data_IF_141262147918
#
_entry.id   IF_141262147918
#
_cell.length_a   1.000
_cell.length_b   1.000
_cell.length_c   1.000
_cell.angle_alpha   90.00
_cell.angle_beta   90.00
_cell.angle_gamma   90.00
#
_symmetry.space_group_name_H-M   'P 1'
#
loop_
_entity.id
_entity.type
_entity.pdbx_description
1 polymer ?
#
# COMPACT_ATOMS: atom_id res chain seq x y z
N UNK A 1 5.43 -1.27 -19.06
CA UNK A 1 4.60 -1.17 -17.41
C UNK A 1 4.45 -2.35 -17.82
N UNK A 2 4.70 -2.85 -15.74
CA UNK A 2 3.88 -4.37 -16.00
C UNK A 2 3.21 -3.66 -14.31
N UNK A 3 2.11 -4.19 -13.90
CA UNK A 3 1.38 -3.84 -12.95
C UNK A 3 0.38 -4.64 -12.47
N UNK A 4 0.27 -5.19 -11.06
CA UNK A 4 -0.63 -5.98 -10.43
C UNK A 4 -1.31 -5.47 -9.03
N UNK A 5 -2.45 -5.78 -9.23
CA UNK A 5 -3.66 -5.73 -8.31
C UNK A 5 -3.09 -6.63 -7.46
N UNK A 6 -3.15 -5.94 -6.19
CA UNK A 6 -3.44 -6.97 -5.07
C UNK A 6 -4.45 -6.31 -3.51
N UNK A 7 -5.65 -6.49 -4.31
CA UNK A 7 -6.55 -5.77 -3.48
C UNK A 7 -6.97 -4.65 -3.75
N UNK A 8 -6.71 -3.46 -3.03
CA UNK A 8 -6.77 -2.53 -3.63
C UNK A 8 -5.34 -1.63 -3.87
N UNK A 9 -4.45 -2.20 -3.71
CA UNK A 9 -2.86 -1.89 -4.10
C UNK A 9 -2.42 -2.52 -5.06
N UNK A 10 -1.66 -1.35 -5.94
CA UNK A 10 -1.33 -1.63 -7.28
C UNK A 10 0.56 -1.62 -7.07
N UNK A 11 1.74 -2.42 -7.65
CA UNK A 11 2.52 -2.61 -7.57
C UNK A 11 3.30 -3.33 -8.91
N UNK A 12 4.34 -2.70 -8.97
CA UNK A 12 4.89 -3.10 -10.34
C UNK A 12 6.32 -2.59 -10.49
N UNK A 13 6.32 -2.83 -11.78
CA UNK A 13 7.77 -1.56 -12.86
C UNK A 13 7.09 -0.76 -13.91
N UNK A 14 7.40 0.21 -13.89
CA UNK A 14 7.48 1.24 -14.81
C UNK A 14 8.94 1.46 -15.91
N UNK A 15 8.46 1.50 -16.94
CA UNK A 15 10.04 1.34 -18.17
C UNK A 15 9.83 2.42 -18.95
N UNK A 16 10.78 3.42 -19.12
CA UNK A 16 10.71 4.86 -19.50
C UNK A 16 12.18 4.20 -20.58
N UNK A 17 11.55 4.03 -21.99
CA UNK A 17 12.16 3.26 -22.87
C UNK A 17 12.51 4.18 -24.13
N UNK A 18 13.50 4.73 -24.84
CA UNK A 18 14.16 5.54 -25.90
C UNK A 18 14.74 4.61 -27.02
N UNK A 19 16.05 3.43 -26.29
CA UNK A 19 16.37 2.64 -26.98
C UNK A 19 16.91 1.44 -26.45
N UNK A 20 17.70 0.22 -26.78
CA UNK A 20 18.18 -0.16 -25.58
C UNK A 20 19.67 -0.13 -24.85
N UNK A 21 20.02 1.29 -25.04
CA UNK A 21 21.15 1.94 -24.56
C UNK A 21 20.82 2.66 -23.76
N UNK A 22 19.34 2.96 -23.84
CA UNK A 22 18.82 4.85 -23.05
C UNK A 22 17.35 4.04 -22.59
N UNK A 23 17.35 3.55 -21.34
CA UNK A 23 15.97 3.20 -20.73
C UNK A 23 16.03 3.64 -19.30
N UNK A 24 15.26 3.97 -18.46
CA UNK A 24 15.13 3.99 -17.25
C UNK A 24 13.90 2.59 -16.67
N UNK A 25 14.12 2.15 -15.19
CA UNK A 25 13.19 1.42 -14.50
C UNK A 25 13.28 1.71 -13.64
N UNK A 26 11.72 1.60 -13.00
CA UNK A 26 11.61 2.38 -11.66
C UNK A 26 10.25 1.02 -10.82
N UNK A 27 10.65 0.87 -10.03
CA UNK A 27 9.63 0.42 -8.83
C UNK A 27 8.28 1.30 -8.82
N UNK A 28 7.10 0.70 -9.01
CA UNK A 28 6.09 1.41 -8.74
C UNK A 28 5.12 1.36 -7.62
N UNK A 29 4.65 2.24 -6.64
CA UNK A 29 3.70 1.58 -5.90
C UNK A 29 2.20 2.66 -6.06
N UNK A 30 1.72 2.13 -6.11
CA UNK A 30 -0.01 2.61 -6.16
C UNK A 30 -1.33 2.29 -5.75
N UNK A 31 -2.57 2.37 -5.70
CA UNK A 31 -4.14 1.72 -5.59
C UNK A 31 -4.89 2.42 -6.61
N UNK A 32 -5.68 1.31 -6.71
CA UNK A 32 -6.88 0.89 -7.79
C UNK A 32 -7.86 1.42 -6.88
N UNK A 33 -8.83 2.49 -7.29
CA UNK A 33 -9.96 3.30 -6.98
C UNK A 33 -10.69 2.37 -7.54
N UNK A 34 -11.85 1.47 -6.98
CA UNK A 34 -12.86 0.89 -7.46
C UNK A 34 -14.26 2.01 -7.74
N UNK A 35 -14.18 2.79 -7.18
CA UNK A 35 -15.37 3.74 -7.07
C UNK A 35 -15.39 5.12 -8.28
N UNK A 36 -14.21 5.37 -8.74
CA UNK A 36 -13.64 6.41 -9.69
C UNK A 36 -13.55 5.03 -11.17
N UNK A 37 -12.95 4.09 -10.44
CA UNK A 37 -12.35 2.84 -11.71
C UNK A 37 -10.68 3.72 -12.35
N UNK A 38 -10.68 4.06 -11.07
CA UNK A 38 -8.97 4.74 -11.59
C UNK A 38 -7.55 4.30 -10.81
N UNK A 39 -6.82 3.36 -12.00
CA UNK A 39 -5.69 3.33 -11.09
C UNK A 39 -4.55 4.51 -11.06
N UNK A 40 -4.44 4.58 -9.71
CA UNK A 40 -3.64 5.99 -9.24
C UNK A 40 -1.82 5.07 -9.18
N UNK A 41 -1.02 5.50 -9.40
CA UNK A 41 0.53 4.98 -8.99
C UNK A 41 1.71 6.03 -9.78
N UNK A 42 2.87 5.66 -9.04
CA UNK A 42 3.79 6.91 -8.66
C UNK A 42 5.07 6.12 -9.05
N UNK A 43 5.87 6.41 -9.78
CA UNK A 43 7.37 5.58 -9.73
C UNK A 43 8.38 6.02 -8.03
N UNK A 44 8.08 5.18 -7.44
CA UNK A 44 9.50 4.73 -6.28
C UNK A 44 10.03 5.09 -5.82
N UNK A 45 10.82 3.95 -6.80
CA UNK A 45 12.35 3.96 -6.63
C UNK A 45 13.37 3.72 -8.03
N UNK A 46 14.33 4.47 -8.43
CA UNK A 46 14.79 4.27 -9.63
C UNK A 46 15.59 2.66 -9.60
N UNK A 47 15.04 1.49 -10.40
CA UNK A 47 16.06 0.21 -10.12
C UNK A 47 17.03 0.52 -11.28
N UNK A 48 16.91 0.49 -12.60
CA UNK A 48 18.06 0.42 -13.49
C UNK A 48 17.92 1.51 -14.46
N UNK A 49 19.21 2.24 -14.38
CA UNK A 49 19.22 3.14 -15.21
C UNK A 49 20.32 2.64 -16.53
N UNK A 50 20.00 2.91 -17.41
CA UNK A 50 20.91 2.93 -19.05
C UNK A 50 20.93 3.79 -19.79
N UNK A 51 21.63 5.04 -19.75
CA UNK A 51 22.01 6.12 -20.49
C UNK A 51 23.34 6.39 -20.98
N UNK A 52 23.05 6.88 -22.68
CA UNK A 52 24.08 6.73 -23.33
C UNK A 52 24.68 7.87 -23.25
N UNK A 53 24.10 9.13 -23.04
CA UNK A 53 24.01 10.68 -23.22
C UNK A 53 23.36 11.43 -21.81
N UNK A 54 24.29 12.57 -21.36
CA UNK A 54 23.95 13.63 -20.45
C UNK A 54 23.35 14.38 -20.62
N UNK A 55 21.53 13.80 -21.49
CA UNK A 55 20.67 15.41 -22.11
C UNK A 55 19.73 15.47 -20.60
N UNK A 56 18.83 16.44 -20.81
CA UNK A 56 17.95 17.07 -19.87
C UNK A 56 16.87 16.66 -20.13
N UNK A 57 16.68 16.08 -21.76
CA UNK A 57 15.27 15.82 -22.21
C UNK A 57 15.40 14.11 -22.14
N UNK A 58 16.13 13.39 -21.76
CA UNK A 58 15.38 11.74 -21.53
C UNK A 58 14.11 11.50 -20.58
N UNK A 59 13.71 10.80 -21.21
CA UNK A 59 12.58 10.28 -20.64
C UNK A 59 12.42 9.27 -19.13
N UNK A 60 11.70 9.89 -18.24
CA UNK A 60 12.08 9.09 -16.93
C UNK A 60 12.84 9.45 -15.65
N UNK A 61 13.74 10.55 -16.40
CA UNK A 61 14.68 11.57 -15.68
C UNK A 61 14.15 11.60 -14.05
N UNK A 62 13.04 11.96 -13.78
CA UNK A 62 11.62 12.56 -12.79
C UNK A 62 11.09 11.17 -12.31
N UNK A 63 10.76 11.14 -11.41
CA UNK A 63 9.62 10.06 -10.74
C UNK A 63 8.36 10.70 -11.05
N UNK A 64 7.52 10.55 -12.20
CA UNK A 64 6.54 10.67 -12.12
C UNK A 64 4.63 9.94 -11.18
N UNK A 65 3.65 10.36 -10.82
CA UNK A 65 2.60 10.32 -10.55
C UNK A 65 1.94 10.40 -11.72
N UNK A 66 0.88 9.07 -11.90
CA UNK A 66 0.11 9.05 -12.75
C UNK A 66 -1.63 8.74 -12.16
N UNK A 67 -2.17 9.01 -12.71
CA UNK A 67 -3.80 9.00 -12.96
C UNK A 67 -4.46 8.56 -13.83
N UNK A 68 -5.06 7.28 -14.07
CA UNK A 68 -5.57 6.52 -15.39
C UNK A 68 -7.05 5.99 -15.14
N UNK A 69 -7.85 5.98 -15.46
CA UNK A 69 -9.01 5.17 -15.98
C UNK A 69 -8.96 3.68 -16.39
N UNK A 70 -9.41 2.80 -16.32
CA UNK A 70 -8.69 1.72 -16.13
C UNK A 70 -10.30 1.28 -16.91
N UNK A 71 -10.11 0.86 -18.68
CA UNK A 71 -11.51 1.09 -19.40
C UNK A 71 -10.69 -0.54 -20.47
N UNK A 72 -12.15 -0.69 -20.37
CA UNK A 72 -12.33 -2.56 -21.11
C UNK A 72 -13.43 -2.10 -22.24
N UNK A 73 -13.07 -1.60 -23.58
CA UNK A 73 -13.77 -1.44 -24.45
C UNK A 73 -14.47 -2.41 -25.39
N UNK A 74 -13.99 -3.66 -24.80
CA UNK A 74 -14.67 -4.96 -25.51
C UNK A 74 -13.44 -5.11 -26.14
N UNK A 75 -13.91 -6.93 -27.12
CA UNK A 75 -13.00 -7.58 -27.94
C UNK A 75 -11.23 -7.53 -27.40
N UNK A 76 -11.47 -7.99 -26.29
CA UNK A 76 -9.68 -8.24 -25.31
C UNK A 76 -9.10 -7.48 -25.09
N UNK A 77 -9.56 -5.82 -25.13
CA UNK A 77 -8.39 -4.80 -25.23
C UNK A 77 -8.81 -4.39 -24.07
N UNK A 78 -7.82 -4.19 -23.16
CA UNK A 78 -7.93 -2.96 -21.78
C UNK A 78 -6.75 -2.00 -21.81
N UNK A 79 -7.56 -1.12 -21.49
CA UNK A 79 -6.40 0.72 -21.67
C UNK A 79 -6.45 1.17 -20.22
N UNK A 80 -5.19 1.50 -20.14
CA UNK A 80 -4.88 2.81 -19.10
C UNK A 80 -5.52 4.38 -19.61
N UNK A 81 -6.00 4.91 -19.77
CA UNK A 81 -6.28 6.45 -20.32
C UNK A 81 -6.08 7.53 -19.12
N UNK A 82 -5.28 8.07 -19.25
CA UNK A 82 -5.40 9.30 -18.08
C UNK A 82 -4.42 10.82 -18.23
N UNK A 83 -3.54 11.24 -17.37
CA UNK A 83 -2.78 11.83 -17.20
C UNK A 83 -1.28 11.30 -15.75
N UNK A 84 -0.29 12.13 -16.30
CA UNK A 84 0.80 11.85 -15.38
C UNK A 84 1.60 13.53 -15.33
N UNK A 85 2.39 13.46 -14.02
CA UNK A 85 2.98 14.67 -13.78
C UNK A 85 4.06 14.11 -12.41
N UNK A 86 4.72 15.55 -11.74
CA UNK A 86 5.28 14.85 -10.96
C UNK A 86 4.58 15.25 -9.80
N UNK A 87 4.84 14.31 -8.79
CA UNK A 87 4.18 13.88 -7.14
C UNK A 87 3.54 15.19 -6.54
N UNK A 88 3.85 16.10 -6.70
CA UNK A 88 3.45 16.98 -5.81
C UNK A 88 2.72 18.08 -6.89
N UNK A 89 2.27 17.51 -8.08
CA UNK A 89 1.39 18.63 -9.30
C UNK A 89 -0.01 18.41 -8.75
N UNK A 90 -0.91 19.36 -8.39
CA UNK A 90 -2.02 18.79 -8.43
C UNK A 90 -2.88 18.72 -9.57
N UNK A 91 -2.52 19.50 -10.65
CA UNK A 91 -2.94 19.92 -12.23
C UNK A 91 -1.29 18.42 -12.73
N UNK A 92 -2.39 17.43 -13.19
CA UNK A 92 -1.32 16.57 -14.23
C UNK A 92 -1.03 16.77 -15.88
N UNK A 93 -0.39 17.32 -16.56
CA UNK A 93 -0.27 17.74 -17.32
C UNK A 93 0.22 16.80 -18.69
N UNK A 94 0.84 15.90 -18.82
CA UNK A 94 1.31 14.59 -19.22
C UNK A 94 0.18 13.61 -19.55
N UNK A 95 0.49 13.74 -20.70
CA UNK A 95 -0.69 12.17 -21.05
C UNK A 95 -0.14 10.41 -21.09
N UNK A 96 -1.02 9.43 -20.58
CA UNK A 96 -0.86 8.18 -20.27
C UNK A 96 -1.93 8.06 -20.97
N UNK A 97 -1.48 7.37 -22.08
CA UNK A 97 -1.96 5.87 -22.53
C UNK A 97 -1.41 4.69 -23.01
N UNK A 98 -1.99 3.07 -22.51
CA UNK A 98 -1.40 2.32 -22.33
C UNK A 98 -2.45 1.29 -22.46
N UNK A 99 -1.70 0.88 -23.35
CA UNK A 99 -1.87 -0.86 -24.39
C UNK A 99 -1.78 -1.87 -23.77
N UNK A 100 -3.30 -2.64 -23.14
CA UNK A 100 -2.62 -4.22 -22.16
C UNK A 100 -1.70 -4.83 -23.67
N UNK A 101 -0.82 -5.46 -23.79
CA UNK A 101 0.33 -6.33 -24.37
C UNK A 101 0.16 -7.44 -24.10
N UNK A 102 0.38 -8.92 -24.70
CA UNK A 102 0.31 -10.23 -23.88
C UNK A 102 1.69 -10.18 -23.17
N UNK A 103 3.07 -9.76 -24.15
CA UNK A 103 4.52 -9.94 -24.36
C UNK A 103 5.07 -8.34 -23.67
N UNK A 104 5.78 -8.15 -22.74
CA UNK A 104 6.32 -7.17 -22.54
C UNK A 104 7.72 -7.62 -23.52
N UNK A 105 8.80 -6.26 -23.30
CA UNK A 105 10.16 -6.06 -24.09
C UNK A 105 10.87 -6.51 -23.00
N UNK A 106 10.29 -6.24 -21.68
CA UNK A 106 11.53 -6.45 -21.01
C UNK A 106 11.11 -7.78 -19.95
N UNK A 107 12.40 -8.43 -19.76
CA UNK A 107 11.86 -9.64 -18.46
C UNK A 107 12.06 -9.20 -17.40
N UNK A 108 11.27 -9.79 -16.12
CA UNK A 108 11.30 -8.86 -15.22
C UNK A 108 10.86 -9.40 -14.74
N UNK A 109 11.34 -9.41 -12.81
CA UNK A 109 10.59 -10.47 -11.66
C UNK A 109 9.49 -10.13 -11.39
N UNK A 110 8.37 -9.56 -12.03
CA UNK A 110 6.83 -9.63 -12.49
C UNK A 110 6.31 -10.21 -13.45
N UNK A 111 7.29 -11.16 -14.02
CA UNK A 111 6.91 -11.96 -15.08
C UNK A 111 6.24 -13.36 -14.78
N UNK A 112 6.93 -13.90 -13.60
CA UNK A 112 6.22 -15.08 -12.86
C UNK A 112 5.06 -14.74 -12.62
N UNK A 113 4.66 -13.82 -11.57
CA UNK A 113 3.13 -13.23 -11.00
C UNK A 113 2.01 -13.24 -11.86
N UNK A 114 2.59 -12.63 -13.02
CA UNK A 114 1.90 -12.47 -14.39
C UNK A 114 1.33 -13.21 -14.75
N UNK A 115 2.29 -14.43 -14.95
CA UNK A 115 2.16 -15.55 -15.75
C UNK A 115 1.32 -16.65 -14.87
N UNK A 116 1.80 -16.87 -13.88
CA UNK A 116 1.12 -17.84 -12.82
C UNK A 116 0.08 -16.91 -11.99
N UNK A 117 -0.82 -16.02 -12.23
CA UNK A 117 -1.63 -15.14 -11.39
C UNK A 117 -2.84 -16.52 -10.56
N UNK A 118 -3.13 -16.55 -12.03
CA UNK A 118 -4.69 -17.85 -12.07
C UNK A 118 -4.31 -18.62 -11.28
N UNK A 119 -3.01 -19.59 -10.83
CA UNK A 119 -2.46 -20.88 -10.56
C UNK A 119 -1.56 -20.56 -8.90
N UNK A 120 -1.85 -19.39 -8.45
CA UNK A 120 -0.93 -19.37 -6.73
C UNK A 120 0.31 -18.34 -7.33
N UNK A 121 0.60 -17.68 -8.42
CA UNK A 121 1.64 -16.73 -8.66
C UNK A 121 0.81 -15.13 -7.55
N UNK A 122 -0.41 -15.16 -7.41
CA UNK A 122 -0.43 -13.85 -7.18
C UNK A 122 -0.58 -14.17 -5.32
N UNK A 123 0.27 -15.28 -4.85
CA UNK A 123 0.46 -15.05 -3.11
C UNK A 123 1.09 -13.45 -2.87
N UNK A 124 0.05 -13.33 -1.60
CA UNK A 124 1.02 -12.13 -0.98
C UNK A 124 2.52 -12.32 -1.16
N UNK A 125 2.76 -13.00 -0.26
CA UNK A 125 4.43 -12.89 -0.16
C UNK A 125 5.07 -13.10 -1.27
N UNK A 126 4.69 -13.92 -2.40
CA UNK A 126 5.39 -13.29 -3.52
C UNK A 126 5.38 -12.03 -3.81
N UNK A 127 3.99 -11.37 -4.08
CA UNK A 127 3.84 -10.12 -4.77
C UNK A 127 5.42 -9.03 -3.36
N UNK A 128 5.29 -9.28 -2.50
CA UNK A 128 5.50 -8.52 -1.57
C UNK A 128 7.42 -8.60 -1.89
N UNK A 129 7.99 -10.05 -1.52
CA UNK A 129 8.89 -10.05 -2.36
C UNK A 129 9.62 -9.53 -3.33
N UNK A 130 8.97 -9.99 -4.62
CA UNK A 130 9.56 -9.04 -5.19
C UNK A 130 9.39 -7.60 -5.29
N UNK A 131 8.06 -6.66 -4.90
CA UNK A 131 8.31 -5.58 -4.93
C UNK A 131 9.41 -4.99 -4.05
N UNK A 132 9.69 -5.71 -2.68
CA UNK A 132 11.27 -5.42 -1.90
C UNK A 132 12.45 -5.95 -2.66
N UNK A 133 12.54 -6.86 -3.51
CA UNK A 133 13.58 -7.11 -3.83
C UNK A 133 14.46 -5.60 -4.17
N UNK A 134 14.26 -4.66 -4.19
CA UNK A 134 15.38 -3.47 -4.73
C UNK A 134 15.31 -2.28 -4.01
N UNK A 135 14.68 -2.68 -2.58
CA UNK A 135 14.90 -2.15 -1.37
C UNK A 135 16.64 -2.16 -0.63
N UNK A 136 17.37 -3.15 -1.23
CA UNK A 136 18.32 -3.34 -0.77
C UNK A 136 19.51 -2.28 -0.77
N UNK A 137 20.44 -1.38 -0.51
CA UNK A 137 21.55 -1.21 0.22
C UNK A 137 22.25 -1.58 1.19
N UNK A 138 22.04 -2.72 2.06
CA UNK A 138 22.20 -3.76 3.04
C UNK A 138 22.61 -5.16 2.56
N UNK A 139 23.68 -5.87 2.67
CA UNK A 139 23.65 -7.49 2.30
C UNK A 139 22.92 -8.22 3.66
N UNK A 140 22.27 -9.19 2.26
CA UNK A 140 21.93 -10.17 3.56
C UNK A 140 22.42 -10.62 4.61
N UNK A 141 22.10 -10.37 5.90
CA UNK A 141 22.43 -11.51 6.76
C UNK A 141 22.12 -12.68 6.39
N UNK A 142 22.97 -13.72 5.81
CA UNK A 142 22.88 -15.29 5.85
C UNK A 142 22.04 -15.71 6.62
N UNK A 143 21.02 -16.00 6.64
CA UNK A 143 20.48 -17.13 7.03
C UNK A 143 20.38 -18.40 6.39
N UNK A 144 20.84 -19.02 7.01
CA UNK A 144 21.25 -20.96 6.33
C UNK A 144 20.10 -21.40 6.45
N UNK A 145 20.05 -21.69 5.15
CA UNK A 145 18.87 -22.91 4.85
C UNK A 145 19.24 -24.26 5.26
N UNK A 146 18.01 -24.89 6.19
CA UNK A 146 18.04 -26.25 6.54
C UNK A 146 16.99 -26.77 5.50
N UNK A 147 17.40 -27.54 4.73
CA UNK A 147 16.79 -28.34 3.53
C UNK A 147 15.16 -28.98 4.21
N UNK A 148 14.09 -29.41 3.26
CA UNK A 148 13.20 -29.96 3.85
C UNK A 148 12.98 -31.62 4.29
N UNK A 149 12.20 -31.65 5.76
CA UNK A 149 12.12 -33.10 5.99
C UNK A 149 10.96 -33.63 4.82
N UNK A 150 11.49 -34.65 4.26
CA UNK A 150 9.92 -35.15 3.51
C UNK A 150 9.34 -36.19 4.22
N UNK A 151 7.53 -35.15 4.38
CA UNK A 151 6.65 -35.67 5.21
C UNK A 151 5.76 -36.30 3.77
N UNK A 152 6.06 -37.61 3.69
CA UNK A 152 4.68 -38.35 3.05
C UNK A 152 3.48 -38.25 3.12
N UNK A 153 2.97 -37.92 2.53
CA UNK A 153 0.75 -37.52 2.30
C UNK A 153 0.38 -38.71 1.82
N UNK A 154 -0.41 -39.53 3.09
CA UNK A 154 -1.27 -40.75 2.90
C UNK A 154 -2.50 -40.14 2.04
N UNK A 155 -3.14 -40.50 0.83
CA UNK A 155 -3.61 -40.96 -0.29
C UNK A 155 -4.80 -40.94 0.72
N UNK A 156 -5.67 -40.24 0.84
CA UNK A 156 -6.82 -40.69 1.52
C UNK A 156 -8.07 -40.79 0.36
N UNK A 157 -9.10 -41.29 0.01
CA UNK A 157 -10.07 -41.67 -0.98
C UNK A 157 -11.07 -40.77 -0.52
N UNK A 158 -11.88 -40.10 -1.62
CA UNK A 158 -13.06 -39.33 -1.83
C UNK A 158 -14.27 -40.53 -1.54
N UNK A 159 -14.83 -39.46 0.31
CA UNK A 159 -16.16 -40.27 0.59
C UNK A 159 -16.97 -39.08 0.10
N UNK A 160 -17.95 -39.40 -0.34
CA UNK A 160 -19.44 -38.85 -0.85
C UNK A 160 -19.74 -38.42 0.26
N UNK A 161 -20.27 -37.45 0.06
CA UNK A 161 -21.34 -36.45 0.99
C UNK A 161 -22.50 -35.29 0.07
N UNK A 162 -23.79 -35.76 1.03
CA UNK A 162 -25.08 -36.00 -0.11
C UNK A 162 -25.42 -34.48 -0.45
N UNK A 163 -26.17 -34.35 -1.54
CA UNK A 163 -26.76 -32.70 -2.49
C UNK A 163 -27.56 -31.88 -1.37
N UNK A 164 -27.16 -31.19 -0.96
CA UNK A 164 -28.16 -30.17 -0.24
C UNK A 164 -29.24 -29.57 -0.96
N UNK A 165 -30.57 -29.39 -1.27
CA UNK A 165 -31.00 -29.15 -2.31
C UNK A 165 -31.27 -27.80 -1.59
N UNK A 166 -30.53 -26.24 -2.47
CA UNK A 166 -30.90 -24.74 -2.86
C UNK A 166 -32.64 -24.95 -2.89
N UNK A 167 -33.42 -23.88 -2.09
CA UNK A 167 -34.55 -23.91 -2.65
C UNK A 167 -34.18 -22.06 -2.90
N UNK A 168 -34.81 -21.92 -4.16
CA UNK A 168 -35.35 -20.38 -4.99
C UNK A 168 -35.37 -19.51 -4.46
N UNK A 169 -34.70 -18.67 -3.70
CA UNK A 169 -35.23 -17.06 -3.54
C UNK A 169 -36.00 -16.25 -4.92
N UNK A 170 -36.49 -15.73 -4.37
CA UNK A 170 -37.20 -14.72 -5.25
C UNK A 170 -36.49 -13.35 -5.39
N UNK A 171 -36.68 -12.51 -6.02
CA UNK A 171 -35.77 -11.29 -6.16
C UNK A 171 -36.83 -10.20 -5.15
N UNK A 172 -35.76 -9.92 -4.52
CA UNK A 172 -36.40 -8.49 -3.02
C UNK A 172 -36.19 -7.59 -3.92
N UNK A 173 -36.87 -6.67 -4.05
CA UNK A 173 -37.05 -5.33 -5.12
C UNK A 173 -36.49 -4.69 -3.39
N UNK A 174 -35.09 -4.59 -3.70
CA UNK A 174 -34.51 -3.29 -2.91
C UNK A 174 -34.63 -1.20 -3.61
N UNK A 175 -35.21 -1.09 -2.56
CA UNK A 175 -35.22 0.32 -2.40
C UNK A 175 -34.08 1.15 -2.66
N UNK A 176 -33.48 1.80 -3.14
CA UNK A 176 -31.79 2.44 -3.26
C UNK A 176 -31.88 3.20 -1.76
N UNK A 177 -30.71 2.86 -0.88
CA UNK A 177 -30.72 3.83 0.09
C UNK A 177 -30.00 5.10 -0.28
N UNK A 178 -30.71 5.96 0.21
CA UNK A 178 -29.87 7.07 -0.20
C UNK A 178 -28.33 7.47 0.29
N UNK A 179 -27.58 7.79 -0.39
CA UNK A 179 -26.13 7.61 -0.24
C UNK A 179 -25.53 9.02 1.09
N UNK A 180 -25.23 8.94 2.12
CA UNK A 180 -24.21 9.36 2.94
C UNK A 180 -23.49 9.33 2.13
N UNK A 181 -23.16 11.60 2.39
CA UNK A 181 -21.72 11.70 1.54
C UNK A 181 -20.44 11.30 2.42
N UNK A 182 -19.82 10.74 1.46
CA UNK A 182 -18.59 10.11 1.89
C UNK A 182 -17.47 11.09 2.56
N UNK A 183 -17.36 11.11 3.73
CA UNK A 183 -16.83 11.97 4.66
C UNK A 183 -15.08 12.07 3.81
N UNK A 184 -14.33 12.72 3.28
CA UNK A 184 -12.75 13.02 3.22
C UNK A 184 -12.22 12.63 4.23
N UNK A 185 -11.06 12.07 4.28
CA UNK A 185 -10.05 12.13 5.48
C UNK A 185 -9.82 12.96 6.18
N UNK A 186 -9.98 14.07 5.72
CA UNK A 186 -9.65 15.54 6.75
C UNK A 186 -11.16 15.24 7.03
N UNK A 187 -11.89 15.37 6.29
CA UNK A 187 -13.20 15.61 7.01
C UNK A 187 -13.40 14.83 8.67
N UNK A 188 -12.97 13.87 8.71
CA UNK A 188 -13.13 12.43 9.44
C UNK A 188 -11.93 13.06 10.80
N UNK A 189 -10.94 13.02 10.25
CA UNK A 189 -10.38 13.27 11.22
C UNK A 189 -10.23 14.93 12.07
N UNK A 190 -11.16 15.62 11.58
CA UNK A 190 -11.73 17.25 12.07
C UNK A 190 -13.27 16.93 12.80
N UNK A 191 -13.77 16.09 12.48
CA UNK A 191 -15.37 15.80 12.78
C UNK A 191 -14.81 14.44 13.95
N UNK A 192 -14.27 13.81 14.21
CA UNK A 192 -14.44 12.48 14.90
C UNK A 192 -13.23 13.16 16.37
N UNK A 193 -13.73 12.39 17.39
CA UNK A 193 -13.04 12.63 18.47
C UNK A 193 -11.64 12.18 18.57
N UNK A 194 -10.77 13.20 19.37
CA UNK A 194 -9.19 12.32 19.37
C UNK A 194 -9.25 11.69 21.07
N UNK A 195 -8.92 10.79 20.52
CA UNK A 195 -8.93 9.52 22.00
C UNK A 195 -7.57 9.40 22.41
N UNK A 196 -6.89 10.47 23.68
CA UNK A 196 -5.65 10.29 23.84
C UNK A 196 -5.54 9.05 24.59
N UNK A 197 -4.99 8.15 23.54
CA UNK A 197 -4.34 6.82 24.42
C UNK A 197 -3.13 6.75 25.30
N UNK A 198 -2.32 7.27 24.62
CA UNK A 198 -0.89 7.43 25.06
C UNK A 198 -0.06 8.72 25.27
N UNK A 199 0.89 8.66 26.51
CA UNK A 199 2.06 10.10 26.49
C UNK A 199 3.24 9.67 26.31
N UNK A 200 4.03 9.83 25.59
CA UNK A 200 5.90 8.90 25.10
C UNK A 200 6.42 10.47 25.92
N UNK A 201 7.34 10.14 26.24
CA UNK A 201 8.77 11.24 26.12
C UNK A 201 9.61 10.78 25.06
N UNK A 202 9.62 12.41 24.75
CA UNK A 202 10.94 12.26 23.56
C UNK A 202 12.02 12.07 23.68
N UNK A 203 13.27 11.57 23.49
CA UNK A 203 14.32 11.19 23.79
C UNK A 203 15.34 10.92 22.35
N UNK A 204 16.46 11.24 22.66
CA UNK A 204 16.79 10.87 21.60
C UNK A 204 17.15 11.47 19.87
N UNK A 205 17.49 11.56 18.61
CA UNK A 205 17.59 12.04 17.82
C UNK A 205 16.30 11.76 17.22
N UNK A 206 16.02 10.82 16.96
CA UNK A 206 14.76 10.63 15.90
C UNK A 206 13.79 9.87 17.19
N UNK A 207 12.70 9.11 16.69
CA UNK A 207 11.73 8.32 17.14
C UNK A 207 11.11 7.32 15.98
N UNK A 208 11.50 6.29 16.03
CA UNK A 208 10.57 5.43 15.04
C UNK A 208 9.38 4.53 15.94
N UNK A 209 8.35 4.42 15.46
CA UNK A 209 7.22 4.32 15.02
C UNK A 209 6.84 3.43 14.15
N UNK A 210 6.31 2.22 14.65
CA UNK A 210 6.01 0.51 14.02
C UNK A 210 4.48 0.16 14.21
N UNK A 211 3.94 0.23 13.07
CA UNK A 211 1.94 0.13 12.93
C UNK A 211 1.77 -1.28 12.34
N UNK A 212 1.49 -2.06 13.26
CA UNK A 212 0.78 -3.65 13.16
C UNK A 212 -0.26 -3.73 12.96
N UNK A 213 -0.69 -4.69 12.25
CA UNK A 213 -2.41 -5.38 12.83
C UNK A 213 -2.16 -6.57 13.70
N UNK A 214 -2.37 -6.48 14.82
CA UNK A 214 -2.52 -7.43 15.94
C UNK A 214 -3.32 -8.61 16.03
N UNK A 215 -4.49 -7.70 15.68
CA UNK A 215 -6.56 -8.68 15.42
C UNK A 215 -6.63 -9.71 14.59
N UNK A 216 -7.06 -9.56 13.63
CA UNK A 216 -7.43 -10.31 12.37
C UNK A 216 -6.75 -9.13 11.21
N UNK A 217 -5.86 -9.42 10.29
CA UNK A 217 -5.61 -8.97 9.18
C UNK A 217 -6.87 -8.53 8.14
N UNK A 218 -7.90 -7.70 8.37
CA UNK A 218 -9.01 -8.04 8.02
C UNK A 218 -8.94 -6.72 6.86
N UNK A 219 -8.14 -5.92 6.35
CA UNK A 219 -8.05 -5.02 5.31
C UNK A 219 -8.39 -3.57 5.92
N UNK A 220 -7.57 -3.79 7.50
CA UNK A 220 -7.83 -2.11 7.87
C UNK A 220 -6.41 -1.19 7.40
N UNK A 221 -6.79 -0.07 7.14
CA UNK A 221 -6.43 0.76 6.60
C UNK A 221 -6.36 2.34 7.39
N UNK A 222 -5.45 3.04 7.98
CA UNK A 222 -5.23 4.12 8.26
C UNK A 222 -4.45 5.15 7.75
N UNK A 223 -5.10 6.41 7.88
CA UNK A 223 -3.92 7.87 7.75
C UNK A 223 -2.99 8.30 9.54
N UNK A 224 -2.32 8.48 8.86
CA UNK A 224 -1.74 9.79 10.57
C UNK A 224 -1.35 10.79 9.67
N UNK A 225 -1.59 11.94 11.13
CA UNK A 225 -1.76 13.18 11.14
C UNK A 225 -0.83 13.26 12.52
N UNK A 226 0.03 13.97 11.91
CA UNK A 226 0.84 14.68 12.84
C UNK A 226 0.64 16.31 13.24
N UNK A 227 0.58 17.25 14.62
CA UNK A 227 0.37 18.67 14.81
C UNK A 227 -0.75 18.83 13.53
N UNK A 228 -1.48 18.22 13.51
CA UNK A 228 -2.80 18.81 12.46
C UNK A 228 -2.27 18.41 10.75
N UNK A 229 -1.33 18.08 10.52
CA UNK A 229 -0.85 17.78 9.24
C UNK A 229 -1.21 16.58 8.97
N UNK A 230 -1.65 16.13 7.68
CA UNK A 230 -1.55 14.91 7.52
C UNK A 230 -0.41 14.53 6.61
N UNK A 231 0.26 13.65 7.20
CA UNK A 231 1.75 12.98 6.99
C UNK A 231 1.71 11.60 6.05
N UNK A 232 0.82 10.82 6.44
CA UNK A 232 0.66 9.29 5.62
C UNK A 232 -0.85 9.11 5.45
N UNK A 233 -1.20 8.54 4.20
CA UNK A 233 -2.22 8.09 4.14
C UNK A 233 -2.06 6.57 3.57
N UNK A 234 -3.21 6.01 3.17
CA UNK A 234 -3.46 4.94 3.05
C UNK A 234 -2.80 3.83 3.62
N UNK A 235 -2.10 3.75 4.78
CA UNK A 235 -1.29 2.57 5.78
C UNK A 235 -1.98 1.45 5.73
N UNK A 236 -1.89 0.65 5.03
CA UNK A 236 -2.33 -0.87 5.44
C UNK A 236 -1.64 -1.63 6.51
N UNK A 237 -2.72 -1.79 7.68
CA UNK A 237 -2.22 -2.64 8.53
C UNK A 237 -2.15 -4.25 8.15
N UNK A 238 -0.76 -4.84 8.59
CA UNK A 238 -0.72 -5.78 8.57
C UNK A 238 0.09 -6.78 9.87
N UNK A 239 0.28 -7.94 9.61
CA UNK A 239 1.17 -8.49 10.04
C UNK A 239 2.25 -8.18 10.64
N UNK A 240 2.92 -7.47 9.45
CA UNK A 240 4.45 -6.62 9.50
C UNK A 240 4.23 -4.90 9.61
N UNK A 241 5.58 -4.47 10.22
CA UNK A 241 4.88 -3.13 10.72
C UNK A 241 5.31 -2.45 9.68
N UNK A 242 4.34 -1.59 9.19
CA UNK A 242 4.82 -0.38 8.63
C UNK A 242 5.93 0.84 9.84
N UNK A 243 6.40 0.99 9.11
CA UNK A 243 7.74 2.29 9.90
C UNK A 243 7.78 3.13 9.77
N UNK A 244 7.83 4.47 10.72
CA UNK A 244 8.07 5.78 10.34
C UNK A 244 8.87 6.32 11.22
N UNK A 245 9.68 6.96 10.81
CA UNK A 245 10.80 7.70 11.56
C UNK A 245 10.69 9.24 11.75
N UNK A 246 10.52 10.01 12.61
CA UNK A 246 10.36 11.07 13.34
C UNK A 246 11.79 11.96 13.44
N UNK A 247 12.36 12.87 13.21
CA UNK A 247 13.05 13.77 13.45
C UNK A 247 12.90 14.49 14.90
N UNK A 248 13.81 14.38 16.17
CA UNK A 248 13.36 15.58 17.52
C UNK A 248 13.50 16.44 16.94
N UNK A 249 14.77 16.92 15.59
CA UNK A 249 14.92 18.55 15.62
C UNK A 249 13.54 18.84 14.26
N UNK A 250 12.53 18.46 14.23
CA UNK A 250 11.24 18.65 13.75
C UNK A 250 10.56 18.69 14.42
N UNK A 251 10.18 18.35 15.50
CA UNK A 251 8.99 18.03 16.15
C UNK A 251 8.95 19.44 17.77
N UNK A 252 7.76 19.56 17.81
CA UNK A 252 7.79 20.78 18.86
C UNK A 252 7.52 20.62 20.04
N UNK A 253 7.71 21.04 21.36
CA UNK A 253 7.93 20.28 22.99
C UNK A 253 6.57 19.35 22.93
N UNK A 254 5.73 20.05 22.22
CA UNK A 254 4.57 19.06 22.80
C UNK A 254 4.10 18.37 21.05
N UNK A 255 3.74 17.29 20.89
CA UNK A 255 3.05 16.91 19.65
C UNK A 255 2.12 15.80 19.59
N UNK A 256 1.05 15.87 18.81
CA UNK A 256 -0.24 15.29 18.86
C UNK A 256 -0.32 14.10 17.83
N UNK A 257 0.64 12.95 17.52
CA UNK A 257 0.27 11.82 16.41
C UNK A 257 -1.39 11.47 16.19
N UNK A 258 -2.26 11.68 14.87
CA UNK A 258 -3.63 10.94 15.14
C UNK A 258 -3.81 10.12 14.40
N UNK A 259 -4.24 8.46 14.59
CA UNK A 259 -4.41 8.27 13.59
C UNK A 259 -5.46 7.58 13.41
N UNK A 260 -6.36 8.01 12.05
CA UNK A 260 -7.66 7.89 11.61
C UNK A 260 -7.94 6.94 10.75
N UNK A 261 -8.96 5.99 10.85
CA UNK A 261 -9.17 4.86 10.31
C UNK A 261 -9.61 5.66 8.69
N UNK A 262 -9.35 4.80 8.10
CA UNK A 262 -9.59 5.18 6.08
C UNK A 262 -10.88 4.39 5.86
N UNK A 263 -10.72 3.14 6.40
CA UNK A 263 -11.87 1.94 6.54
C UNK A 263 -12.10 1.45 7.95
N UNK A 264 -12.93 0.90 7.98
CA UNK A 264 -12.77 0.06 9.68
C UNK A 264 -13.02 -1.62 9.69
N UNK A 265 -11.82 -1.85 8.49
CA UNK A 265 -11.76 -3.27 8.32
C UNK A 265 -12.95 -3.90 7.70
N UNK A 266 -13.05 -5.12 8.04
CA UNK A 266 -14.55 -6.19 7.74
C UNK A 266 -15.04 -6.44 9.24
N UNK A 267 -14.04 -6.31 10.45
CA UNK A 267 -14.49 -6.57 11.83
C UNK A 267 -14.31 -4.79 12.60
N UNK A 268 -14.84 -4.46 12.75
CA UNK A 268 -14.85 -2.51 13.30
C UNK A 268 -14.25 -2.68 14.85
N UNK A 269 -14.01 -1.89 15.63
CA UNK A 269 -12.88 -1.05 14.60
C UNK A 269 -11.61 -1.02 14.47
N UNK A 270 -11.46 -0.76 13.38
CA UNK A 270 -10.26 -0.39 13.00
C UNK A 270 -8.83 -0.47 14.16
N UNK A 271 -8.21 -1.39 14.14
CA UNK A 271 -7.18 -1.25 15.19
C UNK A 271 -5.69 -1.62 14.78
N UNK A 272 -5.03 -0.95 15.11
CA UNK A 272 -3.51 -0.99 15.39
C UNK A 272 -2.72 -1.27 16.47
N UNK A 273 -1.60 -2.11 16.42
CA UNK A 273 -1.02 -2.38 17.14
C UNK A 273 0.53 -0.80 17.37
N UNK A 274 0.87 -0.43 18.12
CA UNK A 274 2.00 0.12 17.67
C UNK A 274 2.93 0.23 18.63
N UNK A 275 4.12 0.10 18.29
CA UNK A 275 5.82 -0.06 19.14
C UNK A 275 5.83 1.48 18.45
N UNK A 276 6.48 2.15 19.41
CA UNK A 276 7.66 3.70 19.32
C UNK A 276 8.39 3.47 20.13
N UNK A 277 9.94 3.18 19.43
CA UNK A 277 10.86 3.60 19.59
C UNK A 277 11.78 4.55 20.00
N UNK A 278 12.05 5.23 21.01
CA UNK A 278 12.50 6.47 21.15
C UNK A 278 14.24 6.21 22.22
N UNK A 279 15.25 7.11 21.93
CA UNK A 279 16.57 6.08 22.12
C UNK A 279 16.39 4.47 22.45
N UNK A 280 16.69 4.19 23.63
CA UNK A 280 16.45 2.85 23.90
C UNK A 280 15.77 2.28 24.64
N UNK A 281 14.71 2.60 24.12
CA UNK A 281 13.46 3.03 25.33
C UNK A 281 12.17 2.37 24.31
N UNK A 282 11.43 1.60 24.41
CA UNK A 282 10.31 0.59 23.60
C UNK A 282 8.77 1.08 24.67
N UNK A 283 7.94 1.54 23.65
CA UNK A 283 6.55 1.97 24.26
C UNK A 283 5.63 1.42 23.00
N UNK A 284 4.82 0.77 24.11
CA UNK A 284 3.64 -0.09 23.17
C UNK A 284 2.64 0.91 23.40
N UNK A 285 1.56 0.66 22.09
CA UNK A 285 0.12 1.11 22.77
C UNK A 285 -0.63 0.33 21.61
N UNK A 286 -2.40 0.13 22.23
CA UNK A 286 -3.35 -0.12 20.92
C UNK A 286 -3.83 0.84 20.68
N UNK A 287 -3.81 1.07 19.83
CA UNK A 287 -4.79 2.30 18.89
C UNK A 287 -6.42 1.43 17.71
N UNK A 288 -7.45 2.28 18.63
CA UNK A 288 -8.02 2.24 18.09
C UNK A 288 -9.10 3.54 17.35
N UNK A 289 -9.51 2.81 16.08
CA UNK A 289 -10.30 4.33 15.21
C UNK A 289 -12.14 3.03 14.57
N UNK A 290 -12.71 4.35 15.10
CA UNK A 290 -14.39 3.85 14.98
C UNK A 290 -14.50 4.75 14.03
N UNK A 291 -16.03 4.99 13.23
CA UNK A 291 -16.37 6.34 12.82
C UNK A 291 -16.68 7.11 13.57
N UNK A 292 -16.82 7.54 14.94
CA UNK A 292 -16.98 8.69 15.86
C UNK A 292 -15.63 9.00 16.44
N UNK A 293 -14.48 8.41 16.33
CA UNK A 293 -13.37 8.59 16.88
C UNK A 293 -12.14 8.51 16.10
N UNK A 294 -10.79 8.80 16.91
CA UNK A 294 -9.54 8.72 16.25
C UNK A 294 -8.47 8.45 17.46
N UNK A 295 -7.61 7.59 17.14
CA UNK A 295 -6.47 7.13 18.44
C UNK A 295 -5.65 8.41 18.67
N UNK A 296 -4.94 9.35 19.42
CA UNK A 296 -3.95 10.06 19.52
C UNK A 296 -2.94 9.54 20.86
N UNK A 297 -1.37 9.77 19.75
CA UNK A 297 -0.66 9.55 20.90
C UNK A 297 0.03 10.84 21.05
N UNK A 298 0.34 11.36 22.32
CA UNK A 298 1.50 12.78 22.66
C UNK A 298 2.99 12.48 22.58
N UNK A 299 3.64 12.81 21.92
CA UNK A 299 4.68 12.89 22.21
C UNK A 299 5.29 14.08 22.50
N UNK A 300 5.59 14.23 24.36
CA UNK A 300 6.47 15.55 24.74
C UNK A 300 8.00 15.30 25.38
N UNK A 301 8.76 16.58 24.67
CA UNK A 301 9.81 16.63 24.82
C UNK A 301 10.13 16.74 26.35
N UNK A 302 11.29 16.10 27.16
CA UNK A 302 11.15 16.66 28.31
C UNK A 302 12.17 17.82 28.36
N UNK A 303 11.67 18.72 29.47
CA UNK A 303 12.44 20.23 29.40
C UNK A 303 13.72 19.58 30.74
N UNK A 304 14.10 20.01 30.27
CA UNK A 304 15.68 19.71 30.84
C UNK A 304 15.54 21.16 31.70
#
# INVERSE_FOLDING_TARGET
MKIIQNGDSLAGTSYYYESPNNYRRYNIKGYFDAQTNEAVWWDDQLIEERSGSVTLSTPGKMPLLSRADFNCPGGGKMMLDGKSGKVYEEDLKGDVHLDKIREGTFEDEWDFVIDNYLVGGNDPDIIDSIATLHTTSAPPVEEEAKAPVVVTIPTETPKEVPTVVVPKAAPVIVKPLEAVPIQSIEEKFTTRKKVLTKEIPIDGDSIELRFYDNAEIDGDSISLFLNDRLIFTHIRLTGSSYTIKLAVTELRDTNELIMVAENLGSIPPNTSYMVALVGDKRYESRLESTEGSSAMVRFVKRVR
#
